data_IF_554889362669
#
_entry.id   IF_554889362669
#
_cell.length_a   1.000
_cell.length_b   1.000
_cell.length_c   1.000
_cell.angle_alpha   90.00
_cell.angle_beta   90.00
_cell.angle_gamma   90.00
#
_symmetry.space_group_name_H-M   'P 1'
#
loop_
_entity.id
_entity.type
_entity.pdbx_description
1 polymer ?
#
# COMPACT_ATOMS: atom_id res chain seq x y z
N UNK A 1 21.26 -23.65 -0.35
CA UNK A 1 21.78 -24.00 -1.87
C UNK A 1 21.74 -23.17 -2.41
N UNK A 2 22.18 -22.17 -2.77
CA UNK A 2 22.08 -20.82 -4.33
C UNK A 2 20.66 -21.07 -5.15
N UNK A 3 20.03 -20.31 -5.29
CA UNK A 3 19.13 -20.60 -6.71
C UNK A 3 19.07 -19.08 -7.23
N UNK A 4 18.94 -19.13 -8.43
CA UNK A 4 18.18 -17.77 -8.98
C UNK A 4 17.12 -17.59 -9.49
N UNK A 5 16.79 -16.70 -8.78
CA UNK A 5 15.56 -15.81 -8.57
C UNK A 5 15.07 -14.50 -9.42
N UNK A 6 14.06 -14.52 -10.64
CA UNK A 6 13.89 -13.53 -11.01
C UNK A 6 13.21 -12.53 -10.62
N UNK A 7 13.02 -11.01 -10.33
CA UNK A 7 12.50 -10.41 -9.69
C UNK A 7 12.24 -9.09 -10.85
N UNK A 8 10.90 -8.23 -10.41
CA UNK A 8 10.91 -7.09 -10.67
C UNK A 8 10.64 -5.77 -9.68
N UNK A 9 11.61 -4.95 -9.62
CA UNK A 9 11.55 -3.57 -8.62
C UNK A 9 10.39 -2.92 -9.44
N UNK A 10 9.31 -2.44 -8.16
CA UNK A 10 8.53 -1.28 -8.55
C UNK A 10 8.44 -0.33 -7.45
N UNK A 11 8.69 0.65 -8.24
CA UNK A 11 8.64 1.95 -7.46
C UNK A 11 7.20 3.26 -7.55
N UNK A 12 6.19 2.65 -6.64
CA UNK A 12 4.63 3.11 -6.14
C UNK A 12 4.61 4.16 -6.04
N UNK A 13 5.59 5.54 -5.88
CA UNK A 13 5.88 6.95 -5.18
C UNK A 13 6.70 6.26 -3.83
N UNK A 14 7.34 5.79 -3.88
CA UNK A 14 8.68 5.53 -2.87
C UNK A 14 8.21 4.56 -1.72
N UNK A 15 6.97 3.79 -1.85
CA UNK A 15 7.13 2.63 -1.05
C UNK A 15 7.36 1.60 -2.24
N UNK A 16 9.09 0.73 -1.75
CA UNK A 16 9.40 -0.39 -3.33
C UNK A 16 9.09 -1.27 -2.98
N UNK A 17 8.41 -2.20 -3.81
CA UNK A 17 8.26 -3.66 -4.01
C UNK A 17 9.01 -4.30 -4.65
N UNK A 18 9.36 -5.42 -4.18
CA UNK A 18 9.89 -6.29 -4.66
C UNK A 18 8.93 -7.59 -5.36
N UNK A 19 8.88 -7.45 -6.40
CA UNK A 19 7.45 -8.87 -7.00
C UNK A 19 8.87 -9.71 -6.95
N UNK A 20 8.91 -10.95 -6.55
CA UNK A 20 9.15 -12.38 -6.66
C UNK A 20 8.12 -13.15 -7.82
N UNK A 21 8.98 -13.31 -9.13
CA UNK A 21 8.28 -14.04 -10.55
C UNK A 21 8.61 -15.81 -10.37
N UNK A 22 9.82 -15.89 -10.07
CA UNK A 22 9.92 -17.36 -9.47
C UNK A 22 9.04 -18.24 -8.71
N UNK A 23 8.63 -19.11 -8.70
CA UNK A 23 7.37 -19.87 -7.91
C UNK A 23 8.70 -20.42 -7.01
N UNK A 24 8.28 -20.17 -5.77
CA UNK A 24 8.60 -20.49 -4.36
C UNK A 24 7.42 -20.66 -3.26
N UNK A 25 7.65 -21.79 -2.60
CA UNK A 25 6.49 -22.41 -1.57
C UNK A 25 6.21 -21.08 -0.14
N UNK A 26 5.50 -20.99 0.33
CA UNK A 26 4.70 -19.97 1.15
C UNK A 26 6.13 -20.05 2.13
N UNK A 27 6.29 -21.48 2.61
CA UNK A 27 7.17 -21.70 3.69
C UNK A 27 8.67 -20.57 3.77
N UNK A 28 9.21 -20.72 2.43
CA UNK A 28 9.97 -19.79 1.91
C UNK A 28 10.04 -18.74 2.15
N UNK A 29 8.43 -17.73 1.68
CA UNK A 29 8.35 -16.07 2.03
C UNK A 29 8.96 -15.68 2.90
N UNK A 30 9.49 -15.75 3.97
CA UNK A 30 10.19 -14.96 5.00
C UNK A 30 11.61 -15.04 4.55
N UNK A 31 12.17 -15.80 4.67
CA UNK A 31 13.39 -16.34 4.47
C UNK A 31 14.10 -15.22 2.90
N UNK A 32 12.86 -15.86 2.32
CA UNK A 32 13.70 -14.87 0.63
C UNK A 32 12.92 -13.68 0.45
N UNK A 33 12.35 -12.99 1.54
CA UNK A 33 12.14 -11.07 1.74
C UNK A 33 13.21 -10.74 2.44
N UNK A 34 13.76 -11.49 3.53
CA UNK A 34 14.76 -11.23 4.16
C UNK A 34 16.27 -10.94 3.65
N UNK A 35 16.01 -11.48 2.42
CA UNK A 35 17.36 -11.74 2.07
C UNK A 35 17.46 -10.49 1.20
N UNK A 36 16.50 -10.54 0.21
CA UNK A 36 16.05 -9.65 -0.99
C UNK A 36 15.93 -8.12 -0.51
N UNK A 37 15.53 -7.93 0.87
CA UNK A 37 15.06 -6.87 1.53
C UNK A 37 16.57 -6.42 2.30
N UNK A 38 17.26 -7.07 2.17
CA UNK A 38 19.03 -6.99 2.83
C UNK A 38 19.89 -6.55 1.79
N UNK A 39 19.29 -6.07 0.31
CA UNK A 39 20.47 -6.02 -0.74
C UNK A 39 19.58 -4.61 -1.19
N UNK A 40 20.56 -3.72 -0.76
CA UNK A 40 20.55 -2.55 -0.33
C UNK A 40 20.56 -1.83 -2.23
N UNK A 41 21.22 -2.43 -3.00
CA UNK A 41 20.78 -2.10 -4.34
C UNK A 41 19.38 -1.81 -5.10
N UNK A 42 18.82 -2.85 -4.23
CA UNK A 42 17.31 -2.87 -4.38
C UNK A 42 16.35 -1.96 -4.10
N UNK A 43 16.81 -1.26 -2.95
CA UNK A 43 16.14 -0.52 -2.10
C UNK A 43 14.87 -0.70 -1.47
N UNK A 44 14.65 -2.31 -1.70
CA UNK A 44 13.52 -2.60 -1.38
C UNK A 44 12.30 -2.73 0.06
N UNK A 45 11.42 -1.86 0.64
CA UNK A 45 10.93 -1.67 1.31
C UNK A 45 9.94 -3.09 2.07
N UNK A 46 9.31 -3.97 0.60
CA UNK A 46 8.11 -5.38 1.12
C UNK A 46 8.12 -5.91 0.08
N UNK A 47 8.19 -7.20 -0.06
CA UNK A 47 8.16 -8.36 -0.95
C UNK A 47 6.95 -8.66 -1.48
N UNK A 48 6.85 -9.03 -2.78
CA UNK A 48 5.49 -9.69 -2.99
C UNK A 48 5.73 -10.78 -3.82
N UNK A 49 4.94 -11.55 -4.21
CA UNK A 49 5.28 -13.08 -5.07
C UNK A 49 4.30 -13.83 -6.02
N UNK A 50 4.54 -13.22 -6.83
CA UNK A 50 3.54 -13.30 -7.96
C UNK A 50 3.13 -14.58 -8.04
N UNK A 51 1.70 -15.35 -8.24
CA UNK A 51 1.73 -17.19 -8.21
C UNK A 51 1.33 -17.16 -9.60
N UNK A 52 1.85 -18.36 -10.10
CA UNK A 52 1.30 -19.26 -11.33
C UNK A 52 -0.34 -18.84 -10.98
N UNK A 53 -1.02 -18.46 -12.06
CA UNK A 53 -2.25 -18.26 -12.39
C UNK A 53 -2.81 -19.84 -12.11
N UNK A 54 -3.64 -20.44 -11.23
CA UNK A 54 -4.80 -21.26 -12.10
C UNK A 54 -6.02 -20.14 -12.55
N UNK A 55 -6.12 -21.18 -14.05
CA UNK A 55 -6.84 -20.42 -14.92
C UNK A 55 -7.93 -19.95 -14.42
N UNK A 56 -7.69 -19.02 -13.58
CA UNK A 56 -9.56 -18.10 -12.91
C UNK A 56 -10.19 -17.25 -13.98
N UNK A 57 -11.34 -17.93 -14.48
CA UNK A 57 -11.92 -16.63 -15.76
C UNK A 57 -11.92 -15.24 -15.16
N UNK A 58 -11.64 -14.44 -16.21
CA UNK A 58 -11.93 -13.30 -15.69
C UNK A 58 -10.85 -12.46 -14.65
N UNK A 59 -9.89 -13.37 -14.28
CA UNK A 59 -8.54 -12.81 -13.44
C UNK A 59 -7.34 -12.49 -14.58
N UNK A 60 -6.58 -11.69 -14.48
CA UNK A 60 -5.70 -11.87 -15.17
C UNK A 60 -4.12 -11.78 -14.19
N UNK A 61 -4.21 -12.05 -13.11
CA UNK A 61 -2.75 -12.48 -12.41
C UNK A 61 -3.63 -12.32 -10.88
N UNK A 62 -2.52 -12.85 -9.61
CA UNK A 62 -2.55 -13.29 -8.55
C UNK A 62 -1.32 -13.10 -7.86
N UNK A 63 -1.20 -12.60 -6.83
CA UNK A 63 -0.11 -12.24 -6.28
C UNK A 63 -0.32 -12.17 -4.26
N UNK A 64 0.52 -12.55 -3.95
CA UNK A 64 1.06 -12.18 -2.30
C UNK A 64 1.86 -11.25 -1.84
N UNK A 65 1.47 -10.47 -0.71
CA UNK A 65 2.70 -10.11 0.14
C UNK A 65 3.34 -11.03 0.61
N UNK A 66 4.65 -10.77 1.45
CA UNK A 66 5.09 -11.49 2.18
C UNK A 66 4.28 -12.16 3.34
N UNK A 67 3.82 -11.16 4.08
CA UNK A 67 2.64 -11.41 5.45
C UNK A 67 1.58 -11.55 4.93
N UNK A 68 1.02 -11.68 3.65
CA UNK A 68 -0.06 -12.20 3.30
C UNK A 68 -1.56 -11.07 3.78
N UNK A 69 -1.44 -9.57 3.67
CA UNK A 69 -1.70 -8.65 4.05
C UNK A 69 -2.19 -8.03 2.54
N UNK A 70 -3.38 -6.97 2.83
CA UNK A 70 -3.62 -5.96 2.03
C UNK A 70 -2.46 -5.00 1.37
N UNK A 71 -1.96 -4.86 0.23
CA UNK A 71 -1.02 -3.27 -0.11
C UNK A 71 -1.83 -2.80 -1.65
N UNK A 72 -2.16 -1.96 -1.62
CA UNK A 72 -2.71 -1.00 -2.30
C UNK A 72 -1.61 -0.57 -3.58
N UNK A 73 -0.39 -0.18 -2.60
CA UNK A 73 0.81 0.12 -3.54
C UNK A 73 1.41 -1.49 -4.23
N UNK A 74 1.49 -2.00 -4.01
CA UNK A 74 1.89 -3.37 -4.59
C UNK A 74 1.05 -4.15 -5.46
N UNK A 75 -0.28 -3.36 -5.42
CA UNK A 75 -1.66 -4.24 -6.19
C UNK A 75 -1.38 -3.43 -6.74
N UNK A 76 -1.35 -2.20 -7.25
CA UNK A 76 -1.85 -1.38 -8.67
C UNK A 76 -0.36 -1.50 -9.56
N UNK A 77 0.93 -1.30 -8.62
CA UNK A 77 2.04 -1.78 -9.27
C UNK A 77 1.68 -3.72 -9.95
N UNK A 78 0.95 -4.19 -9.38
CA UNK A 78 1.43 -5.81 -10.06
C UNK A 78 0.56 -5.45 -11.14
N UNK A 79 -0.72 -4.76 -11.53
CA UNK A 79 -1.76 -4.66 -12.50
C UNK A 79 -0.72 -3.84 -13.72
N UNK A 80 0.11 -3.05 -13.44
CA UNK A 80 0.96 -2.61 -14.24
C UNK A 80 1.92 -3.32 -15.03
N UNK A 81 2.95 -4.26 -14.18
CA UNK A 81 3.37 -5.30 -14.12
C UNK A 81 2.59 -6.12 -15.45
N UNK A 82 1.33 -6.85 -15.05
CA UNK A 82 0.93 -7.81 -16.04
C UNK A 82 0.10 -6.68 -17.35
N UNK A 83 -0.04 -6.03 -17.25
CA UNK A 83 -0.11 -5.08 -18.53
C UNK A 83 0.96 -4.71 -19.86
N UNK A 84 1.87 -4.70 -18.94
CA UNK A 84 3.77 -4.38 -20.09
C UNK A 84 3.97 -5.77 -20.06
N UNK A 85 3.49 -7.11 -19.50
CA UNK A 85 4.27 -7.94 -20.41
C UNK A 85 2.85 -8.77 -21.22
N UNK A 86 1.62 -8.12 -21.14
CA UNK A 86 0.52 -8.20 -22.04
C UNK A 86 1.13 -7.58 -22.98
N UNK A 87 1.58 -6.38 -23.27
CA UNK A 87 1.95 -5.56 -24.58
C UNK A 87 1.05 -4.41 -24.68
N UNK A 88 0.07 -3.93 -23.95
CA UNK A 88 -0.92 -3.34 -23.28
C UNK A 88 -0.44 -1.75 -23.53
N UNK A 89 -1.43 -0.79 -24.36
CA UNK A 89 -0.98 0.08 -24.78
C UNK A 89 -2.03 1.19 -24.55
N UNK A 90 -2.22 2.66 -24.13
CA UNK A 90 -2.68 3.61 -23.66
C UNK A 90 -3.40 3.37 -22.61
N UNK A 91 -5.04 2.98 -22.32
CA UNK A 91 -5.26 2.82 -21.16
C UNK A 91 -6.02 1.11 -21.15
N UNK A 92 -5.17 0.84 -20.17
CA UNK A 92 -5.83 -0.44 -19.95
C UNK A 92 -6.28 -0.87 -18.48
N UNK A 93 -7.08 -2.33 -18.56
CA UNK A 93 -7.73 -2.46 -16.80
C UNK A 93 -6.97 -3.91 -17.26
N UNK A 94 -7.03 -4.26 -15.37
CA UNK A 94 -6.41 -5.45 -15.12
C UNK A 94 -7.48 -6.38 -14.00
N UNK A 95 -7.65 -7.38 -13.93
CA UNK A 95 -8.00 -8.01 -12.45
C UNK A 95 -7.30 -8.90 -12.13
N UNK A 96 -7.19 -8.36 -10.78
CA UNK A 96 -5.94 -9.41 -9.88
C UNK A 96 -7.04 -9.56 -8.56
N UNK A 97 -6.21 -10.74 -8.18
CA UNK A 97 -6.36 -11.48 -7.08
C UNK A 97 -4.91 -11.11 -6.05
N UNK A 98 -5.49 -10.51 -4.43
CA UNK A 98 -4.13 -10.12 -4.02
C UNK A 98 -4.39 -10.83 -2.63
N UNK A 99 -3.48 -11.34 -1.63
CA UNK A 99 -3.53 -11.21 -0.38
C UNK A 99 -4.34 -9.98 0.05
N UNK A 100 -5.09 -10.48 1.45
CA UNK A 100 -5.35 -9.59 2.40
C UNK A 100 -7.15 -9.26 1.86
N UNK A 101 -7.52 -9.42 0.33
CA UNK A 101 -8.52 -8.92 -0.50
C UNK A 101 -9.19 -10.38 -0.65
N UNK A 102 -10.30 -10.45 -0.38
CA UNK A 102 -11.74 -12.09 -0.74
C UNK A 102 -11.76 -11.42 -2.13
N UNK A 103 -12.08 -10.37 -2.29
CA UNK A 103 -12.20 -10.04 -4.04
C UNK A 103 -11.35 -9.61 -4.99
N UNK A 104 -11.68 -10.13 -5.92
CA UNK A 104 -11.00 -9.51 -7.09
C UNK A 104 -10.74 -7.88 -7.19
N UNK A 105 -9.87 -7.33 -7.44
CA UNK A 105 -10.04 -6.14 -7.58
C UNK A 105 -9.10 -5.65 -9.09
N UNK A 106 -9.89 -4.38 -9.65
CA UNK A 106 -9.49 -3.45 -10.58
C UNK A 106 -8.51 -2.63 -10.60
N UNK A 107 -7.90 -2.38 -11.31
CA UNK A 107 -6.67 -1.86 -11.56
C UNK A 107 -6.60 -1.23 -12.82
N UNK A 108 -7.21 0.21 -13.02
CA UNK A 108 -7.06 0.90 -14.28
C UNK A 108 -5.40 2.08 -14.39
N UNK A 109 -5.08 1.87 -15.73
CA UNK A 109 -3.94 2.13 -16.20
C UNK A 109 -3.86 2.89 -17.28
N UNK A 110 -2.93 3.81 -17.37
CA UNK A 110 -2.40 4.65 -18.13
C UNK A 110 -1.41 4.02 -18.88
N UNK A 111 -0.68 3.44 -19.42
CA UNK A 111 0.53 2.93 -19.97
C UNK A 111 1.63 4.32 -20.58
N UNK A 112 0.73 5.27 -21.45
CA UNK A 112 1.72 6.25 -21.52
C UNK A 112 2.45 6.83 -20.46
N UNK A 113 1.89 7.06 -19.53
CA UNK A 113 2.04 7.68 -17.87
C UNK A 113 2.83 7.02 -17.22
N UNK A 114 3.00 5.57 -16.92
CA UNK A 114 2.72 4.61 -16.29
C UNK A 114 1.87 4.62 -14.88
N UNK A 115 0.69 5.47 -14.94
CA UNK A 115 -0.33 5.81 -13.89
C UNK A 115 -0.85 4.33 -13.81
N UNK A 116 -1.11 3.97 -12.81
CA UNK A 116 -1.97 2.93 -11.93
C UNK A 116 -2.83 3.16 -10.49
N UNK A 117 -4.12 3.40 -11.20
CA UNK A 117 -4.89 3.54 -10.18
C UNK A 117 -6.05 2.20 -9.62
N UNK A 118 -6.18 2.34 -8.06
CA UNK A 118 -6.87 1.18 -7.78
C UNK A 118 -7.85 1.23 -6.63
N UNK A 119 -9.03 0.77 -6.44
CA UNK A 119 -9.88 1.28 -5.33
C UNK A 119 -9.77 0.49 -4.11
N UNK A 120 -9.47 1.48 -2.96
CA UNK A 120 -8.99 0.89 -1.79
C UNK A 120 -10.24 0.38 -0.94
N UNK A 121 -10.16 -0.40 0.13
CA UNK A 121 -11.36 -0.81 0.87
C UNK A 121 -11.45 0.58 1.80
N UNK A 122 -12.84 0.47 2.07
CA UNK A 122 -13.46 1.11 3.02
C UNK A 122 -13.06 1.16 4.57
N UNK A 123 -12.49 2.47 5.15
CA UNK A 123 -12.51 1.93 6.33
C UNK A 123 -14.12 1.26 7.10
N UNK A 124 -14.12 0.67 8.34
CA UNK A 124 -14.62 0.25 9.04
C UNK A 124 -15.55 1.17 9.67
N UNK A 125 -14.85 2.05 10.18
CA UNK A 125 -15.12 2.94 11.18
C UNK A 125 -14.54 4.49 10.92
N UNK A 126 -14.66 5.29 10.68
CA UNK A 126 -13.92 6.91 10.55
C UNK A 126 -14.24 7.41 12.00
N UNK A 127 -13.99 8.30 12.83
CA UNK A 127 -14.19 9.18 14.44
C UNK A 127 -13.17 9.63 14.53
N UNK A 128 -14.01 10.97 14.37
CA UNK A 128 -13.01 12.53 14.94
C UNK A 128 -12.79 12.39 16.30
N UNK A 129 -11.71 12.57 16.78
CA UNK A 129 -11.95 13.09 18.38
C UNK A 129 -11.25 14.79 18.32
N UNK A 130 -11.46 14.59 19.55
CA UNK A 130 -10.51 16.51 19.81
C UNK A 130 -9.37 16.37 19.36
N UNK A 131 -8.17 15.63 19.34
CA UNK A 131 -6.55 15.96 19.05
C UNK A 131 -6.55 14.78 17.99
N UNK A 132 -6.97 13.81 17.03
CA UNK A 132 -7.00 13.05 16.58
C UNK A 132 -8.36 12.46 15.41
N UNK A 133 -7.69 12.25 14.29
CA UNK A 133 -9.04 11.21 13.30
C UNK A 133 -8.80 9.92 13.56
N UNK A 134 -9.34 8.60 14.24
CA UNK A 134 -9.18 7.21 14.08
C UNK A 134 -9.97 6.97 12.95
N UNK A 135 -9.11 5.55 12.19
CA UNK A 135 -9.79 5.26 10.48
C UNK A 135 -9.37 4.17 11.24
N UNK A 136 -9.81 3.25 11.11
CA UNK A 136 -10.13 1.59 10.93
C UNK A 136 -10.32 0.66 10.10
N UNK A 137 -9.32 -0.03 9.70
CA UNK A 137 -9.80 -0.85 7.93
C UNK A 137 -9.74 -2.57 8.64
N UNK A 138 -9.96 -2.61 10.14
CA UNK A 138 -10.31 -3.80 10.49
C UNK A 138 -8.90 -4.78 10.63
N UNK A 139 -8.30 -4.81 9.27
CA UNK A 139 -6.88 -5.21 9.44
C UNK A 139 -5.26 -4.06 10.67
N UNK A 140 -6.30 -2.88 9.66
CA UNK A 140 -5.05 -1.76 10.79
C UNK A 140 -5.78 -0.79 10.69
N UNK A 141 -5.38 -0.10 11.97
CA UNK A 141 -5.67 1.06 12.31
C UNK A 141 -4.89 2.60 12.42
N UNK A 142 -5.62 3.37 11.36
CA UNK A 142 -4.83 4.78 11.69
C UNK A 142 -5.43 5.63 12.48
N UNK A 143 -4.08 6.39 13.16
CA UNK A 143 -4.52 7.76 14.24
C UNK A 143 -4.08 9.12 13.24
N UNK A 144 -4.73 9.82 12.69
CA UNK A 144 -4.08 10.86 12.15
C UNK A 144 -3.94 12.16 12.96
N UNK A 145 -3.05 12.19 13.08
CA UNK A 145 -2.90 13.93 13.77
C UNK A 145 -2.21 15.09 13.48
N UNK A 146 -2.39 16.28 13.17
CA UNK A 146 -2.08 17.59 12.70
C UNK A 146 -1.48 18.22 13.42
N UNK A 147 -0.26 18.55 12.55
CA UNK A 147 0.82 19.48 13.31
C UNK A 147 1.64 19.00 14.40
N UNK A 148 1.85 17.67 14.38
CA UNK A 148 2.49 16.99 15.15
C UNK A 148 4.05 17.16 14.61
N UNK A 149 4.98 17.26 15.19
CA UNK A 149 6.07 16.41 14.84
C UNK A 149 6.33 14.77 14.55
N UNK A 150 6.68 14.14 13.71
CA UNK A 150 7.09 12.86 13.13
C UNK A 150 8.10 12.83 13.69
N UNK A 151 8.00 11.88 15.22
CA UNK A 151 8.96 11.30 15.86
C UNK A 151 9.22 9.83 16.44
N UNK A 152 9.93 9.59 16.51
CA UNK A 152 9.46 8.10 17.29
C UNK A 152 8.83 8.04 18.57
N UNK A 153 9.36 9.37 19.71
CA UNK A 153 8.68 9.59 20.92
C UNK A 153 7.02 9.80 21.23
N UNK A 154 6.42 10.85 20.30
CA UNK A 154 5.19 11.01 19.76
C UNK A 154 4.51 9.87 19.18
N UNK A 155 5.70 8.80 18.37
CA UNK A 155 4.50 7.23 17.60
C UNK A 155 4.91 7.05 19.33
N UNK A 156 5.42 6.43 19.82
CA UNK A 156 5.15 5.50 20.79
C UNK A 156 4.33 6.15 22.05
N UNK A 157 4.29 7.43 21.96
CA UNK A 157 3.05 7.71 22.84
C UNK A 157 1.67 7.69 22.36
N UNK A 158 1.51 7.50 20.99
CA UNK A 158 -0.05 7.46 20.28
C UNK A 158 -0.45 6.20 20.37
N UNK A 159 0.90 4.83 20.10
CA UNK A 159 0.56 3.81 19.81
C UNK A 159 0.39 2.96 21.18
N UNK A 160 1.29 3.75 22.45
CA UNK A 160 0.54 3.08 23.76
C UNK A 160 -0.74 3.04 23.92
N UNK A 161 -0.97 4.99 23.94
CA UNK A 161 -2.62 5.13 24.03
C UNK A 161 -3.58 4.02 23.35
N UNK A 162 -3.46 3.55 21.94
CA UNK A 162 -4.01 3.06 20.73
C UNK A 162 -4.16 1.59 21.77
N UNK A 163 -3.11 0.82 22.13
CA UNK A 163 -3.19 -0.27 23.06
C UNK A 163 -3.87 -0.62 24.26
N UNK A 164 -3.77 0.84 24.82
CA UNK A 164 -4.57 0.14 26.11
C UNK A 164 -6.19 0.43 26.13
N UNK A 165 -6.59 0.49 24.99
CA UNK A 165 -7.72 0.89 24.26
C UNK A 165 -8.35 -0.29 23.24
N UNK A 166 -7.67 -0.42 22.53
CA UNK A 166 -7.88 -1.43 21.19
C UNK A 166 -6.63 -2.59 21.06
N UNK A 167 -7.00 -3.61 20.17
CA UNK A 167 -6.01 -4.63 20.14
C UNK A 167 -5.64 -4.83 18.40
N UNK A 168 -5.02 -3.61 17.54
CA UNK A 168 -5.20 -3.79 16.47
C UNK A 168 -3.89 -4.91 15.39
N UNK A 169 -3.77 -5.92 15.15
CA UNK A 169 -2.41 -6.24 14.42
C UNK A 169 -1.82 -5.23 14.06
N UNK A 170 -1.78 -4.09 13.11
CA UNK A 170 -0.95 -2.89 12.70
C UNK A 170 -1.82 -1.96 13.19
N UNK A 171 -0.67 -0.91 13.29
CA UNK A 171 -1.17 0.54 13.50
C UNK A 171 -0.46 1.70 13.01
N UNK A 172 -0.88 2.81 12.11
CA UNK A 172 -0.04 3.78 11.85
C UNK A 172 -0.44 4.91 12.77
N UNK A 173 0.46 5.92 13.01
CA UNK A 173 0.36 7.55 13.06
C UNK A 173 0.61 8.18 11.59
N UNK A 174 -0.52 8.74 11.09
CA UNK A 174 -0.57 9.73 9.72
C UNK A 174 -0.03 10.95 10.68
N UNK A 175 1.09 11.43 10.48
CA UNK A 175 1.33 12.58 10.95
C UNK A 175 0.99 13.73 9.83
N UNK A 176 0.29 14.88 9.62
CA UNK A 176 -0.52 15.55 8.37
C UNK A 176 0.08 16.82 8.48
N UNK A 177 1.05 17.60 8.12
CA UNK A 177 1.29 18.68 8.29
C UNK A 177 0.18 19.57 7.43
N UNK A 178 -0.68 20.23 8.03
CA UNK A 178 -2.31 21.23 7.38
C UNK A 178 -0.94 22.62 6.66
N UNK A 179 0.21 23.04 6.70
CA UNK A 179 0.61 24.23 6.66
C UNK A 179 1.07 23.40 5.42
N UNK A 180 2.11 22.45 4.75
CA UNK A 180 2.88 21.78 3.90
C UNK A 180 2.12 21.26 3.12
N UNK A 181 0.80 20.37 3.62
CA UNK A 181 -0.44 19.57 3.00
C UNK A 181 0.44 18.57 2.60
N UNK A 182 1.69 17.95 4.15
CA UNK A 182 2.37 17.03 3.66
C UNK A 182 2.17 15.36 4.57
N UNK A 183 2.14 14.55 4.67
CA UNK A 183 1.65 13.09 4.86
C UNK A 183 3.14 12.72 5.08
N UNK A 184 3.52 12.42 6.69
CA UNK A 184 4.49 11.26 7.05
C UNK A 184 4.27 10.18 7.72
N UNK A 185 3.54 8.73 7.14
CA UNK A 185 3.40 8.11 7.98
C UNK A 185 4.47 7.09 8.85
N UNK A 186 4.21 6.88 10.23
CA UNK A 186 4.77 5.61 10.85
C UNK A 186 3.86 4.96 10.99
N UNK A 187 4.52 3.08 10.61
CA UNK A 187 3.40 2.46 10.94
C UNK A 187 4.16 1.39 11.66
N UNK A 188 3.72 0.94 12.98
CA UNK A 188 3.44 -0.73 13.68
C UNK A 188 3.19 -1.31 13.47
N UNK A 189 3.40 -2.66 13.07
CA UNK A 189 2.95 -4.17 12.74
C UNK A 189 3.41 -4.94 13.69
N UNK A 190 2.23 -5.56 14.49
CA UNK A 190 2.68 -6.15 16.25
C UNK A 190 3.67 -7.22 15.60
N UNK A 191 2.85 -8.72 14.97
CA UNK A 191 3.26 -9.90 15.25
C UNK A 191 5.06 -9.77 15.03
N UNK A 192 5.26 -9.05 14.15
CA UNK A 192 6.89 -8.49 13.93
C UNK A 192 7.86 -7.79 15.08
N UNK A 193 7.02 -6.81 16.18
CA UNK A 193 7.43 -5.69 16.59
C UNK A 193 7.92 -4.64 15.97
N UNK A 194 7.85 -4.59 14.82
CA UNK A 194 8.56 -3.64 13.98
C UNK A 194 7.63 -2.35 13.63
N UNK A 195 8.60 -1.39 14.36
CA UNK A 195 8.14 0.20 13.37
C UNK A 195 8.72 0.31 12.23
N UNK A 196 7.89 0.92 10.86
CA UNK A 196 8.47 1.66 9.90
C UNK A 196 8.48 2.98 9.86
N UNK A 197 9.02 3.93 9.38
CA UNK A 197 9.21 5.49 8.86
C UNK A 197 8.80 5.20 7.50
N UNK A 198 7.56 4.87 7.13
CA UNK A 198 7.40 5.01 5.59
C UNK A 198 7.90 5.86 4.62
N UNK A 199 7.98 5.51 3.62
CA UNK A 199 8.73 6.38 2.43
C UNK A 199 7.11 7.07 1.74
N UNK A 200 6.32 6.15 1.79
CA UNK A 200 4.79 6.58 1.22
C UNK A 200 3.78 5.18 1.72
N UNK A 201 2.79 5.63 2.04
CA UNK A 201 1.61 4.95 2.56
C UNK A 201 0.24 5.03 1.65
N UNK A 202 -0.03 3.82 1.12
CA UNK A 202 -1.44 4.03 0.43
C UNK A 202 -2.44 3.80 1.21
N UNK A 203 -2.88 3.09 2.43
CA UNK A 203 -4.13 2.85 3.23
C UNK A 203 -3.93 4.19 4.22
N UNK A 204 -2.31 4.82 4.55
CA UNK A 204 -2.67 5.89 5.45
C UNK A 204 -2.97 7.07 4.54
N UNK A 205 -2.87 7.24 3.39
CA UNK A 205 -3.42 8.58 2.47
C UNK A 205 -4.97 8.03 2.21
N UNK A 206 -5.73 6.60 1.94
CA UNK A 206 -6.52 6.40 2.12
C UNK A 206 -7.94 7.20 3.31
N UNK A 207 -6.82 6.47 4.63
CA UNK A 207 -7.27 6.93 5.75
C UNK A 207 -7.38 8.60 6.05
N UNK A 208 -6.77 9.37 5.38
CA UNK A 208 -6.85 10.73 5.16
C UNK A 208 -7.71 11.12 4.73
N UNK A 209 -7.88 10.51 3.07
CA UNK A 209 -9.09 10.84 2.22
C UNK A 209 -10.57 10.55 3.09
N UNK A 210 -10.67 9.22 3.35
CA UNK A 210 -11.87 9.27 4.41
C UNK A 210 -12.09 10.55 5.36
N UNK A 211 -11.64 10.68 6.44
CA UNK A 211 -11.21 11.75 7.54
C UNK A 211 -11.83 13.20 6.59
N UNK A 212 -11.16 13.28 5.65
CA UNK A 212 -11.32 14.80 4.57
C UNK A 212 -12.76 14.61 4.18
N UNK A 213 -12.96 13.63 3.98
CA UNK A 213 -15.21 13.41 3.53
C UNK A 213 -15.56 13.91 4.73
N UNK A 214 -15.15 13.23 5.44
CA UNK A 214 -16.57 13.70 6.82
C UNK A 214 -17.03 14.57 6.70
N UNK A 215 -18.50 15.06 6.78
CA UNK A 215 -19.52 15.99 6.43
C UNK A 215 -19.72 16.73 5.42
N UNK A 216 -18.82 16.25 4.17
CA UNK A 216 -18.93 17.02 2.72
C UNK A 216 -20.21 16.48 2.22
N UNK A 217 -20.61 17.38 1.59
CA UNK A 217 -21.55 17.33 0.18
C UNK A 217 -21.49 16.22 -0.43
N UNK A 218 -22.76 15.26 -1.12
CA UNK A 218 -21.91 14.64 -1.96
C UNK A 218 -21.35 14.87 -3.18
N UNK A 219 -20.35 14.24 -3.29
CA UNK A 219 -19.45 14.40 -5.25
C UNK A 219 -18.13 13.82 -4.59
N UNK A 220 -17.28 14.17 -5.24
CA UNK A 220 -15.73 13.53 -6.11
C UNK A 220 -15.03 14.58 -5.64
N UNK A 221 -14.27 14.66 -4.96
CA UNK A 221 -13.27 14.98 -4.11
C UNK A 221 -11.77 14.50 -4.04
N UNK A 222 -10.77 15.16 -5.39
CA UNK A 222 -9.65 14.73 -5.41
C UNK A 222 -7.96 15.88 -4.66
N UNK A 223 -7.23 14.48 -3.99
CA UNK A 223 -6.13 15.56 -3.34
C UNK A 223 -4.79 14.87 -3.39
N UNK A 224 -3.78 15.76 -3.84
CA UNK A 224 -2.03 15.29 -4.04
C UNK A 224 -1.99 15.49 -2.91
N UNK A 225 -1.40 14.40 -2.20
CA UNK A 225 -0.80 13.86 -0.81
C UNK A 225 0.85 13.62 -0.97
N UNK A 226 1.90 14.89 -0.99
CA UNK A 226 2.86 14.37 -0.92
C UNK A 226 3.42 14.02 0.58
N UNK A 227 4.41 12.97 0.26
CA UNK A 227 5.35 12.10 1.60
C UNK A 227 6.91 12.32 1.22
N UNK A 228 7.27 11.20 2.50
CA UNK A 228 9.09 11.67 2.39
C UNK A 228 9.72 11.22 1.28
N UNK A 229 8.84 10.33 0.72
CA UNK A 229 9.85 9.39 -0.84
C UNK A 229 8.83 9.48 -2.09
N UNK A 230 8.22 10.45 -1.78
CA UNK A 230 7.17 10.38 -3.15
C UNK A 230 5.43 10.80 -2.99
N UNK A 231 4.27 11.32 -3.84
CA UNK A 231 3.36 11.55 -3.88
C UNK A 231 2.13 10.59 -4.19
N UNK A 232 1.22 10.57 -3.62
CA UNK A 232 -0.57 9.78 -4.11
C UNK A 232 -1.15 10.31 -4.13
N UNK A 233 -1.81 10.59 -5.41
CA UNK A 233 -3.31 10.84 -5.81
C UNK A 233 -4.16 10.33 -4.94
N UNK A 234 -5.10 10.61 -4.79
CA UNK A 234 -6.05 10.23 -3.79
C UNK A 234 -7.68 10.88 -4.20
N UNK A 235 -8.34 10.29 -4.45
CA UNK A 235 -10.34 10.29 -5.33
C UNK A 235 -10.51 9.64 -4.10
N UNK A 236 -11.90 10.68 -3.64
CA UNK A 236 -12.81 9.90 -2.80
C UNK A 236 -14.53 10.27 -3.74
N UNK A 237 -15.14 9.63 -3.58
CA UNK A 237 -16.61 9.52 -3.79
C UNK A 237 -17.11 9.51 -2.65
N UNK A 238 -18.08 10.65 -2.47
CA UNK A 238 -18.58 11.33 -1.14
C UNK A 238 -20.32 11.37 -1.20
N UNK A 239 -20.77 10.19 -0.51
CA UNK A 239 -22.26 10.12 -0.06
C UNK A 239 -22.46 10.56 1.00
N UNK A 240 -23.63 11.44 1.82
CA UNK A 240 -24.10 11.27 2.80
C UNK A 240 -23.08 11.71 4.19
N UNK A 241 -22.11 12.41 4.02
CA UNK A 241 -21.01 12.89 4.67
C UNK A 241 -19.60 12.04 4.44
N UNK A 242 -19.90 10.97 4.09
CA UNK A 242 -18.86 10.06 4.15
C UNK A 242 -18.07 9.70 3.08
N UNK A 243 -16.93 8.84 2.50
CA UNK A 243 -16.35 8.46 1.52
C UNK A 243 -17.24 6.84 1.16
N UNK A 244 -18.05 7.05 -0.17
CA UNK A 244 -18.68 5.16 -0.19
C UNK A 244 -17.44 4.67 -1.25
N UNK A 245 -16.47 5.21 -1.38
CA UNK A 245 -15.50 5.01 -2.66
C UNK A 245 -13.92 5.55 -2.83
N UNK A 246 -13.28 5.17 -2.18
CA UNK A 246 -11.67 5.91 -2.41
C UNK A 246 -10.63 4.92 -3.41
N UNK A 247 -9.97 5.83 -3.95
CA UNK A 247 -8.99 5.32 -4.92
C UNK A 247 -7.60 5.90 -4.84
N UNK A 248 -6.85 5.30 -4.87
CA UNK A 248 -5.40 5.70 -4.94
C UNK A 248 -4.78 6.08 -6.19
N UNK A 249 -3.90 6.80 -6.59
CA UNK A 249 -3.26 6.75 -8.01
C UNK A 249 -2.26 7.57 -7.46
N UNK A 250 -1.18 7.14 -8.57
CA UNK A 250 0.06 8.12 -9.03
C UNK A 250 0.61 6.69 -10.01
N UNK A 251 2.14 7.35 -10.69
CA UNK A 251 2.92 6.72 -11.65
C UNK A 251 3.59 5.54 -10.73
N UNK A 252 3.64 4.20 -11.27
CA UNK A 252 4.47 3.78 -10.84
C UNK A 252 5.89 3.29 -12.16
N UNK A 253 7.35 3.38 -11.36
CA UNK A 253 8.23 2.92 -12.03
C UNK A 253 8.45 1.61 -12.25
N UNK A 254 8.89 1.14 -12.93
CA UNK A 254 8.78 -0.34 -13.24
C UNK A 254 10.47 -0.69 -13.62
N UNK A 255 11.32 -1.84 -13.16
CA UNK A 255 12.38 -2.23 -13.04
C UNK A 255 12.41 -3.56 -14.69
N UNK A 256 13.53 -3.27 -15.47
CA UNK A 256 13.35 -4.84 -16.11
C UNK A 256 13.53 -5.85 -15.38
N UNK A 257 13.23 -7.18 -15.82
CA UNK A 257 13.07 -8.37 -15.04
C UNK A 257 14.60 -8.52 -15.21
N UNK A 258 15.50 -8.90 -13.73
CA UNK A 258 16.41 -9.19 -12.97
C UNK A 258 16.68 -10.91 -12.35
N UNK A 259 17.94 -10.85 -12.57
CA UNK A 259 17.67 -12.35 -11.91
C UNK A 259 18.94 -12.02 -10.84
N UNK A 260 18.62 -12.77 -9.52
CA UNK A 260 19.58 -12.65 -8.19
C UNK A 260 19.27 -13.83 -7.81
N UNK A 261 20.95 -14.20 -6.99
CA UNK A 261 21.41 -15.15 -6.20
C UNK A 261 21.04 -15.05 -4.85
N UNK A 262 19.94 -16.03 -4.65
CA UNK A 262 19.85 -16.29 -3.20
C UNK A 262 20.05 -18.35 -2.31
N UNK A 263 20.22 -17.43 -0.95
CA UNK A 263 20.53 -19.28 -0.54
C UNK A 263 18.95 -19.76 -0.21
N UNK A 264 18.87 -20.94 -0.61
CA UNK A 264 17.76 -21.51 0.04
C UNK A 264 17.93 -22.86 0.81
#
# INVERSE_FOLDING_TARGET
MKKNIDIIVANPSGNITIFVKTQVPRSEYQNLASQLLAMEELHGEQVAFILQNPQVPGIDGSMEMCGLEFCGNASRSFGLILAREAGDMGTAEKTILVSGCDKPLKVELDMDMGGARIRMPNPVSCEKKQECTIVDFGGILHVIVEDLPASKEVFELLRNRVYEQRNPPAMGVMFWDTAEKKLTPVVYVKDVDTTYFEGSCGSGTTALAAAFSMGREDGTYSWTVPQPAGTIDVTAVVKGGRAEEIYIDSPVELSPVQTVEIEI
#
